data_IF_223528278860
#
_entry.id   IF_223528278860
#
_cell.length_a   1.000
_cell.length_b   1.000
_cell.length_c   1.000
_cell.angle_alpha   90.00
_cell.angle_beta   90.00
_cell.angle_gamma   90.00
#
_symmetry.space_group_name_H-M   'P 1'
#
loop_
_entity.id
_entity.type
_entity.pdbx_description
1 polymer ?
#
# COMPACT_ATOMS: atom_id res chain seq x y z
N UNK A 1 8.32 8.49 -12.27
CA UNK A 1 6.99 9.18 -11.79
C UNK A 1 6.99 10.51 -11.43
N UNK A 2 7.72 10.31 -10.32
CA UNK A 2 7.91 11.86 -9.08
C UNK A 2 8.56 12.76 -10.54
N UNK A 3 9.89 11.78 -11.40
CA UNK A 3 10.60 13.18 -12.12
C UNK A 3 9.55 13.80 -13.38
N UNK A 4 8.49 13.08 -13.13
CA UNK A 4 7.43 13.76 -14.74
C UNK A 4 6.04 14.54 -14.22
N UNK A 5 6.15 14.34 -12.76
CA UNK A 5 5.91 15.71 -11.81
C UNK A 5 6.42 16.75 -11.30
N UNK A 6 7.88 16.68 -11.50
CA UNK A 6 8.68 17.48 -11.14
C UNK A 6 9.12 18.17 -12.59
N UNK A 7 9.20 17.77 -13.92
CA UNK A 7 8.95 17.97 -15.16
C UNK A 7 8.01 18.91 -15.79
N UNK A 8 6.87 18.71 -14.50
CA UNK A 8 5.68 19.25 -15.16
C UNK A 8 5.99 20.67 -14.09
N UNK A 9 6.11 20.51 -12.85
CA UNK A 9 6.37 22.07 -11.77
C UNK A 9 7.49 22.71 -12.82
N UNK A 10 8.48 21.88 -12.56
CA UNK A 10 9.72 22.74 -13.44
C UNK A 10 9.11 23.65 -14.85
N UNK A 11 8.35 23.05 -15.74
CA UNK A 11 7.92 23.40 -16.93
C UNK A 11 7.05 24.83 -16.54
N UNK A 12 6.25 24.57 -16.04
CA UNK A 12 5.56 25.65 -15.25
C UNK A 12 6.18 26.77 -14.61
N UNK A 13 6.93 26.50 -13.54
CA UNK A 13 8.01 27.42 -13.55
C UNK A 13 8.70 28.09 -14.74
N UNK A 14 9.14 27.78 -15.52
CA UNK A 14 9.64 27.81 -16.61
C UNK A 14 8.79 29.07 -17.73
N UNK A 15 7.50 28.59 -17.62
CA UNK A 15 6.84 29.04 -18.64
C UNK A 15 6.28 30.59 -17.64
N UNK A 16 6.06 30.24 -16.23
CA UNK A 16 5.73 31.80 -15.87
C UNK A 16 6.71 32.84 -15.65
N UNK A 17 7.99 32.38 -15.92
CA UNK A 17 8.99 33.22 -15.97
C UNK A 17 9.29 33.81 -17.64
N UNK A 18 9.40 32.99 -18.51
CA UNK A 18 9.24 33.78 -19.79
C UNK A 18 8.22 34.30 -20.40
N UNK A 19 7.06 33.74 -19.96
CA UNK A 19 5.45 34.84 -20.13
C UNK A 19 5.89 35.89 -19.31
N UNK A 20 6.30 36.26 -18.08
CA UNK A 20 6.55 37.51 -17.70
C UNK A 20 7.23 38.00 -17.98
N UNK A 21 8.62 37.79 -18.77
CA UNK A 21 9.73 38.82 -19.28
C UNK A 21 8.77 39.11 -20.52
N UNK A 22 8.28 38.27 -21.79
CA UNK A 22 7.48 38.66 -22.76
C UNK A 22 6.62 39.83 -22.74
N UNK A 23 5.90 39.72 -21.43
CA UNK A 23 4.52 40.58 -21.26
C UNK A 23 5.52 42.11 -21.09
N UNK A 24 6.25 41.62 -20.05
CA UNK A 24 7.10 43.19 -19.42
C UNK A 24 8.07 43.83 -20.90
N UNK A 25 8.62 42.83 -21.67
CA UNK A 25 9.15 43.63 -22.98
C UNK A 25 8.40 44.50 -23.88
N UNK A 26 7.43 43.41 -24.07
CA UNK A 26 6.34 43.92 -24.97
C UNK A 26 5.39 45.35 -24.41
N UNK A 27 5.38 45.43 -23.08
CA UNK A 27 4.85 46.46 -22.44
C UNK A 27 5.87 47.84 -22.35
N UNK A 28 6.75 47.59 -22.22
CA UNK A 28 7.84 48.42 -22.44
C UNK A 28 8.49 48.69 -24.19
N UNK A 29 8.53 48.15 -24.83
CA UNK A 29 8.72 48.42 -26.13
C UNK A 29 7.71 49.37 -27.03
N UNK A 30 6.33 49.03 -26.61
CA UNK A 30 5.35 49.94 -27.29
C UNK A 30 4.00 49.90 -26.46
N UNK A 31 4.34 51.35 -25.62
CA UNK A 31 2.60 51.34 -24.84
C UNK A 31 2.23 52.19 -25.65
N UNK A 32 1.14 51.42 -26.12
CA UNK A 32 -0.04 51.72 -27.02
C UNK A 32 -0.97 52.69 -26.10
N UNK A 33 -1.52 52.56 -24.89
CA UNK A 33 -2.66 52.86 -23.86
C UNK A 33 -2.31 52.83 -22.55
N UNK A 34 -2.60 53.65 -22.11
CA UNK A 34 -2.28 53.75 -20.32
C UNK A 34 -2.99 52.03 -19.92
N UNK A 35 -4.06 52.00 -20.64
CA UNK A 35 -4.85 50.56 -20.35
C UNK A 35 -4.20 49.44 -20.22
N UNK A 36 -3.26 48.97 -21.15
CA UNK A 36 -2.60 47.99 -21.64
C UNK A 36 -1.16 47.46 -20.52
N UNK A 37 -1.00 48.89 -20.06
CA UNK A 37 0.05 48.77 -18.85
C UNK A 37 -1.13 48.22 -17.53
N UNK A 38 -2.28 48.62 -17.38
CA UNK A 38 -2.45 48.15 -16.01
C UNK A 38 -3.30 46.66 -16.44
N UNK A 39 -3.72 46.27 -17.44
CA UNK A 39 -3.68 44.58 -17.60
C UNK A 39 -2.23 43.76 -17.22
N UNK A 40 -1.41 44.43 -18.23
CA UNK A 40 0.26 43.62 -17.74
C UNK A 40 0.17 43.53 -16.56
N UNK A 41 0.01 44.64 -15.45
CA UNK A 41 0.04 44.83 -13.97
C UNK A 41 -0.92 43.60 -13.37
N UNK A 42 -2.33 43.72 -13.93
CA UNK A 42 -2.80 42.64 -13.50
C UNK A 42 -2.86 41.13 -13.39
N UNK A 43 -2.39 40.59 -15.34
CA UNK A 43 -1.88 39.75 -15.53
C UNK A 43 -0.53 39.23 -14.43
N UNK A 44 0.41 40.09 -14.23
CA UNK A 44 1.87 40.01 -13.26
C UNK A 44 1.05 39.46 -11.97
N UNK A 45 0.12 39.98 -11.55
CA UNK A 45 -0.27 39.85 -10.18
C UNK A 45 -0.80 38.52 -9.91
N UNK A 46 -1.51 38.29 -11.04
CA UNK A 46 -2.34 36.22 -11.23
C UNK A 46 -0.73 35.53 -11.35
N UNK A 47 -0.11 36.00 -12.11
CA UNK A 47 0.96 34.98 -12.77
C UNK A 47 1.96 34.73 -10.89
N UNK A 48 1.87 36.37 -10.55
CA UNK A 48 3.07 35.71 -9.08
C UNK A 48 2.23 34.35 -8.23
N UNK A 49 0.82 34.29 -7.97
CA UNK A 49 0.33 33.38 -7.69
C UNK A 49 0.45 31.66 -7.89
N UNK A 50 0.68 31.88 -9.32
CA UNK A 50 1.47 30.51 -9.52
C UNK A 50 2.31 30.18 -9.59
N UNK A 51 3.63 31.21 -8.66
CA UNK A 51 4.82 31.18 -7.97
C UNK A 51 4.23 29.85 -6.27
N UNK A 52 3.50 29.90 -5.87
CA UNK A 52 3.18 28.79 -5.43
C UNK A 52 3.49 27.38 -5.95
N UNK A 53 3.82 27.14 -6.80
CA UNK A 53 3.82 25.60 -7.27
C UNK A 53 5.01 25.83 -6.82
N UNK A 54 6.37 26.14 -6.64
CA UNK A 54 7.39 26.14 -6.30
C UNK A 54 7.38 25.67 -4.64
N UNK A 55 6.05 25.80 -3.87
CA UNK A 55 5.67 25.43 -2.41
C UNK A 55 5.23 24.23 -2.88
N UNK A 56 4.84 23.62 -3.78
CA UNK A 56 4.18 22.31 -4.13
C UNK A 56 5.83 21.55 -4.19
N UNK A 57 6.38 22.12 -3.94
CA UNK A 57 8.01 21.03 -4.41
C UNK A 57 8.59 20.88 -2.79
N UNK A 58 7.86 21.35 -1.89
CA UNK A 58 8.00 21.66 -0.29
C UNK A 58 7.05 19.76 0.38
N UNK A 59 6.20 19.99 -0.59
CA UNK A 59 5.41 18.70 -0.41
C UNK A 59 5.67 17.05 -0.44
N UNK A 60 6.98 17.20 -1.69
CA UNK A 60 7.64 15.70 -1.81
C UNK A 60 8.20 15.35 -0.56
N UNK A 61 8.90 16.51 0.18
CA UNK A 61 9.82 15.98 1.42
C UNK A 61 9.05 15.88 2.75
N UNK A 62 7.60 16.22 2.14
CA UNK A 62 7.24 16.33 3.73
C UNK A 62 6.64 15.07 3.83
N UNK A 63 7.03 14.50 5.45
CA UNK A 63 6.71 12.96 5.33
C UNK A 63 4.76 12.69 5.96
N UNK A 64 4.28 13.88 6.12
CA UNK A 64 2.95 13.54 6.37
C UNK A 64 2.19 13.09 4.74
N UNK A 65 3.02 13.50 4.06
CA UNK A 65 2.50 13.53 2.38
C UNK A 65 2.76 12.14 2.16
N UNK A 66 3.31 11.35 2.70
CA UNK A 66 3.62 9.69 2.89
C UNK A 66 2.47 8.81 2.35
N UNK A 67 1.33 8.99 3.11
CA UNK A 67 0.14 8.36 3.34
C UNK A 67 -0.78 8.76 1.85
N UNK A 68 -0.69 9.72 1.30
CA UNK A 68 -1.21 10.77 0.36
C UNK A 68 -0.74 10.40 -0.90
N UNK A 69 0.26 9.84 -0.99
CA UNK A 69 1.40 9.46 -2.01
C UNK A 69 0.73 7.69 -2.26
N UNK A 70 0.82 7.28 -1.32
CA UNK A 70 0.74 5.65 -1.93
C UNK A 70 -0.74 5.90 -2.21
N UNK A 71 -1.53 6.24 -1.41
CA UNK A 71 -3.07 6.23 -1.82
C UNK A 71 -3.28 6.90 -3.19
N UNK A 72 -2.38 8.15 -3.52
CA UNK A 72 -2.59 8.35 -5.29
C UNK A 72 -1.70 6.95 -6.06
N UNK A 73 -0.69 6.53 -5.72
CA UNK A 73 -0.30 5.58 -6.23
C UNK A 73 -1.53 4.45 -6.00
N UNK A 74 -1.95 3.58 -5.14
CA UNK A 74 -3.00 2.88 -5.57
C UNK A 74 -3.85 3.06 -6.72
N UNK A 75 -4.53 4.62 -6.56
CA UNK A 75 -5.57 4.91 -7.73
C UNK A 75 -4.69 4.49 -9.05
N UNK A 76 -3.88 5.07 -9.34
CA UNK A 76 -2.95 5.44 -10.76
C UNK A 76 -3.26 4.15 -11.29
N UNK A 77 -2.87 3.25 -10.87
CA UNK A 77 -2.68 1.77 -10.96
C UNK A 77 -4.10 1.22 -11.01
N UNK A 78 -4.94 1.66 -10.62
CA UNK A 78 -6.37 1.17 -10.67
C UNK A 78 -6.82 1.04 -12.01
N UNK A 79 -6.44 2.90 -12.61
CA UNK A 79 -6.75 3.45 -14.12
C UNK A 79 -6.69 2.42 -14.44
N UNK A 80 -5.67 2.04 -14.86
CA UNK A 80 -5.20 1.07 -16.36
C UNK A 80 -6.16 0.01 -16.32
N UNK A 81 -6.60 -0.84 -15.26
CA UNK A 81 -8.18 -2.09 -15.32
C UNK A 81 -9.42 -1.44 -15.78
N UNK A 82 -9.27 0.18 -15.04
CA UNK A 82 -10.77 0.91 -15.17
C UNK A 82 -10.48 0.98 -17.14
N UNK A 83 -9.15 1.59 -17.59
CA UNK A 83 -9.76 2.01 -18.76
C UNK A 83 -9.90 0.73 -19.80
N UNK A 84 -9.75 -0.22 -19.79
CA UNK A 84 -10.17 -1.59 -20.44
C UNK A 84 -11.76 -1.87 -20.09
N UNK A 85 -12.55 -1.88 -18.73
CA UNK A 85 -13.48 -2.14 -18.43
C UNK A 85 -14.42 -0.93 -19.19
N UNK A 86 -13.98 0.39 -19.24
CA UNK A 86 -14.55 1.24 -20.00
C UNK A 86 -14.77 1.19 -21.20
N UNK A 87 -13.66 0.87 -22.13
CA UNK A 87 -13.62 0.49 -23.49
C UNK A 87 -14.88 -1.09 -23.39
N UNK A 88 -14.59 -2.20 -22.80
CA UNK A 88 -15.53 -2.62 -23.15
C UNK A 88 -16.75 -2.81 -23.21
N UNK A 89 -17.57 -1.78 -21.61
CA UNK A 89 -18.50 -0.93 -21.71
C UNK A 89 -19.25 -0.21 -22.69
N UNK A 90 -17.85 0.44 -23.50
CA UNK A 90 -18.04 1.13 -24.44
C UNK A 90 -18.64 0.51 -25.92
N UNK A 91 -17.54 -0.60 -26.13
CA UNK A 91 -18.29 -1.77 -27.28
C UNK A 91 -19.52 -1.90 -26.89
N UNK A 92 -19.68 -2.29 -25.91
CA UNK A 92 -21.22 -3.35 -25.69
C UNK A 92 -21.95 -1.91 -25.97
N UNK A 93 -22.25 -0.89 -25.34
CA UNK A 93 -23.06 -0.18 -25.53
C UNK A 93 -23.27 0.68 -27.65
N UNK A 94 -22.31 0.18 -27.71
CA UNK A 94 -22.20 0.86 -29.31
C UNK A 94 -22.69 -0.42 -30.20
N UNK A 95 -23.02 -1.63 -29.61
CA UNK A 95 -24.05 -2.70 -30.36
C UNK A 95 -25.19 -2.51 -29.78
N UNK A 96 -25.64 -2.14 -28.51
CA UNK A 96 -27.19 -1.61 -28.13
C UNK A 96 -27.56 -0.30 -29.44
N UNK A 97 -26.48 0.75 -29.51
CA UNK A 97 -26.84 2.07 -30.30
C UNK A 97 -27.18 1.84 -31.79
N UNK A 98 -26.12 0.48 -32.06
CA UNK A 98 -26.41 0.04 -33.43
C UNK A 98 -27.61 -0.32 -33.84
N UNK A 99 -28.10 -1.10 -33.04
CA UNK A 99 -29.32 -1.68 -32.59
C UNK A 99 -30.61 -0.95 -32.91
N UNK A 100 -30.75 0.14 -31.78
CA UNK A 100 -32.02 1.10 -31.82
C UNK A 100 -31.87 1.91 -33.16
N UNK A 101 -30.69 2.48 -33.19
CA UNK A 101 -30.43 3.54 -34.52
C UNK A 101 -31.36 2.82 -35.93
N UNK A 102 -30.97 1.27 -35.86
CA UNK A 102 -31.35 0.19 -36.89
C UNK A 102 -32.95 0.35 -36.92
N UNK A 103 -33.81 -0.37 -35.63
CA UNK A 103 -35.15 0.02 -35.58
C UNK A 103 -35.43 1.12 -35.71
N UNK A 104 -35.29 1.92 -34.65
CA UNK A 104 -35.68 3.75 -35.55
C UNK A 104 -35.71 4.12 -36.19
N UNK A 105 -34.81 3.54 -37.60
CA UNK A 105 -34.34 4.11 -39.13
C UNK A 105 -35.48 3.25 -39.99
N UNK A 106 -36.04 1.88 -38.93
CA UNK A 106 -36.70 1.04 -40.34
C UNK A 106 -38.36 1.54 -39.66
N UNK A 107 -38.88 2.14 -38.28
CA UNK A 107 -39.69 2.55 -38.18
C UNK A 107 -39.96 4.34 -39.11
N UNK A 108 -39.21 5.05 -38.74
CA UNK A 108 -39.20 6.49 -39.72
C UNK A 108 -39.29 6.37 -41.20
N UNK A 109 -39.16 5.08 -41.48
CA UNK A 109 -38.83 5.00 -42.90
C UNK A 109 -40.35 3.97 -43.10
N UNK A 110 -40.62 2.83 -42.40
CA UNK A 110 -42.27 3.03 -42.69
C UNK A 110 -43.15 3.91 -42.08
N UNK A 111 -42.99 4.75 -41.32
CA UNK A 111 -44.37 6.26 -41.55
C UNK A 111 -43.86 6.87 -42.72
N UNK A 112 -43.16 6.94 -43.49
CA UNK A 112 -42.84 7.40 -45.22
C UNK A 112 -43.65 6.78 -45.65
N UNK A 113 -43.27 5.23 -46.45
CA UNK A 113 -44.34 4.60 -47.00
C UNK A 113 -45.59 4.06 -46.55
N UNK A 114 -45.96 4.34 -45.57
CA UNK A 114 -47.08 3.58 -44.92
C UNK A 114 -47.93 5.11 -43.93
N UNK A 115 -48.02 5.52 -44.48
CA UNK A 115 -48.27 7.11 -43.26
C UNK A 115 -50.03 6.88 -43.02
N UNK A 116 -50.81 6.07 -43.57
CA UNK A 116 -51.94 5.45 -42.78
C UNK A 116 -52.09 4.79 -41.73
N UNK A 117 -50.97 3.98 -41.68
CA UNK A 117 -50.92 3.36 -40.62
C UNK A 117 -50.25 3.73 -39.46
N UNK A 118 -49.78 4.49 -39.66
CA UNK A 118 -49.48 5.66 -38.61
C UNK A 118 -49.92 7.06 -38.10
N UNK A 119 -51.63 6.98 -38.87
CA UNK A 119 -52.24 8.02 -38.71
C UNK A 119 -52.66 8.62 -37.52
N UNK A 120 -53.10 7.67 -36.67
CA UNK A 120 -53.42 7.90 -35.15
C UNK A 120 -52.50 8.56 -34.34
N UNK A 121 -50.85 8.54 -34.81
CA UNK A 121 -50.25 9.24 -34.31
C UNK A 121 -49.44 10.82 -34.51
N UNK A 122 -49.26 11.54 -33.39
CA UNK A 122 -48.34 12.66 -33.95
C UNK A 122 -47.06 12.75 -34.90
N UNK A 123 -46.95 12.33 -36.30
CA UNK A 123 -45.66 11.70 -37.18
C UNK A 123 -44.55 12.36 -37.04
N UNK A 124 -44.66 13.67 -37.02
CA UNK A 124 -43.79 14.81 -36.52
C UNK A 124 -43.28 15.26 -35.53
N UNK A 125 -43.86 15.03 -34.31
CA UNK A 125 -43.49 14.91 -32.80
C UNK A 125 -42.77 13.75 -32.82
N UNK A 126 -42.92 12.84 -33.05
CA UNK A 126 -42.31 11.61 -33.10
C UNK A 126 -40.90 11.37 -33.78
N UNK A 127 -41.17 11.86 -35.17
CA UNK A 127 -40.11 11.76 -35.99
C UNK A 127 -38.92 12.49 -35.20
N UNK A 128 -39.58 13.80 -35.12
CA UNK A 128 -38.48 14.98 -34.19
C UNK A 128 -37.53 14.33 -32.92
N UNK A 129 -38.30 13.38 -32.27
CA UNK A 129 -38.34 12.92 -30.95
C UNK A 129 -36.92 11.71 -31.61
N UNK A 130 -37.52 11.28 -32.57
CA UNK A 130 -36.19 9.93 -32.72
C UNK A 130 -35.22 10.26 -33.03
N UNK A 131 -35.16 11.84 -33.99
CA UNK A 131 -34.17 12.38 -34.52
C UNK A 131 -33.00 12.74 -33.89
N UNK A 132 -33.79 13.74 -32.46
CA UNK A 132 -32.97 14.18 -31.66
C UNK A 132 -32.83 12.60 -30.30
N UNK A 133 -32.78 12.08 -30.32
CA UNK A 133 -32.34 10.88 -29.64
C UNK A 133 -31.77 9.47 -30.44
N UNK A 134 -32.27 9.51 -31.47
CA UNK A 134 -31.79 8.30 -32.47
C UNK A 134 -31.34 8.71 -33.94
N UNK A 135 -30.88 9.63 -33.83
CA UNK A 135 -30.43 10.02 -34.95
C UNK A 135 -29.48 10.12 -36.13
N UNK A 136 -28.53 9.74 -34.89
CA UNK A 136 -26.90 9.24 -35.45
C UNK A 136 -26.29 8.45 -34.25
N UNK A 137 -25.19 7.34 -34.87
CA UNK A 137 -24.37 6.94 -34.08
C UNK A 137 -24.18 7.47 -32.66
N UNK A 138 -23.74 8.49 -32.35
CA UNK A 138 -23.07 9.05 -31.73
C UNK A 138 -24.14 9.42 -30.50
N UNK A 139 -24.95 10.01 -30.93
CA UNK A 139 -26.12 10.81 -30.60
C UNK A 139 -26.82 9.33 -29.75
N UNK A 140 -27.18 8.66 -30.12
CA UNK A 140 -27.38 7.42 -29.36
C UNK A 140 -26.82 6.60 -28.55
N UNK A 141 -25.92 6.32 -28.82
CA UNK A 141 -24.81 6.42 -27.36
C UNK A 141 -24.59 6.94 -26.93
N UNK A 142 -24.77 8.38 -26.83
CA UNK A 142 -24.81 9.51 -25.97
C UNK A 142 -25.57 9.31 -24.83
N UNK A 143 -26.92 9.25 -25.68
CA UNK A 143 -28.34 8.84 -24.75
C UNK A 143 -28.36 7.83 -24.33
N UNK A 144 -28.06 6.67 -24.91
CA UNK A 144 -27.58 4.98 -23.88
C UNK A 144 -26.59 5.41 -22.74
N UNK A 145 -25.80 6.08 -22.63
CA UNK A 145 -24.71 6.93 -21.78
C UNK A 145 -25.65 7.44 -20.54
N UNK A 146 -26.39 8.84 -21.08
CA UNK A 146 -27.73 9.56 -20.23
C UNK A 146 -28.27 8.58 -19.22
N UNK A 147 -28.94 7.31 -19.98
CA UNK A 147 -30.21 6.83 -19.61
C UNK A 147 -29.16 6.24 -18.33
N UNK A 148 -28.27 5.29 -18.55
CA UNK A 148 -27.26 4.88 -17.49
C UNK A 148 -27.14 5.55 -16.05
N UNK A 149 -26.67 6.87 -16.29
CA UNK A 149 -25.41 7.94 -15.58
C UNK A 149 -26.69 8.59 -14.76
N UNK A 150 -28.12 8.64 -15.29
CA UNK A 150 -28.92 9.46 -14.50
C UNK A 150 -29.45 10.74 -15.57
N UNK A 151 -28.72 10.77 -16.18
CA UNK A 151 -28.93 12.03 -17.09
C UNK A 151 -30.41 12.20 -18.11
N UNK A 152 -30.86 11.21 -18.39
CA UNK A 152 -32.25 11.16 -18.83
C UNK A 152 -32.91 10.12 -18.40
N UNK A 153 -34.70 10.11 -18.31
CA UNK A 153 -35.10 8.79 -17.59
C UNK A 153 -34.76 7.82 -18.81
N UNK A 154 -34.50 6.79 -18.61
CA UNK A 154 -35.14 5.91 -19.24
C UNK A 154 -36.40 5.29 -19.81
N UNK A 155 -37.35 5.72 -18.79
CA UNK A 155 -38.81 5.83 -19.22
C UNK A 155 -39.13 6.37 -20.95
N UNK A 156 -38.62 7.53 -20.63
CA UNK A 156 -38.50 8.53 -21.86
C UNK A 156 -38.15 8.36 -22.96
N UNK A 157 -37.11 7.28 -23.26
CA UNK A 157 -36.61 6.89 -24.21
C UNK A 157 -37.47 5.73 -24.60
N UNK A 158 -37.84 4.69 -23.76
CA UNK A 158 -38.32 3.73 -24.21
C UNK A 158 -40.15 4.06 -24.57
N UNK A 159 -40.44 5.24 -24.12
CA UNK A 159 -41.82 5.06 -23.98
C UNK A 159 -41.64 5.60 -25.64
N UNK A 160 -41.00 5.90 -26.62
CA UNK A 160 -41.42 5.96 -27.75
C UNK A 160 -41.20 4.83 -28.47
N UNK A 161 -40.82 4.10 -28.32
CA UNK A 161 -40.70 2.35 -28.77
C UNK A 161 -42.06 2.49 -28.46
N UNK A 162 -42.62 2.61 -27.55
CA UNK A 162 -44.02 1.85 -27.02
C UNK A 162 -45.61 2.09 -27.79
N UNK A 163 -45.08 3.97 -28.18
CA UNK A 163 -45.71 4.53 -29.02
C UNK A 163 -46.22 4.08 -30.84
N UNK A 164 -44.54 3.55 -30.91
CA UNK A 164 -44.72 3.29 -32.27
C UNK A 164 -45.22 1.60 -32.30
N UNK A 165 -46.03 1.00 -31.30
CA UNK A 165 -45.97 -0.23 -31.21
C UNK A 165 -45.12 -1.24 -31.67
N UNK A 166 -44.19 -0.38 -30.81
CA UNK A 166 -42.62 -1.88 -31.30
C UNK A 166 -42.48 -2.33 -29.88
N UNK A 167 -42.80 -2.89 -29.07
CA UNK A 167 -42.87 -3.58 -27.48
C UNK A 167 -41.53 -4.29 -27.77
N UNK A 168 -40.78 -4.96 -29.00
CA UNK A 168 -39.35 -5.84 -28.74
C UNK A 168 -38.44 -4.48 -28.48
N UNK A 169 -38.48 -3.72 -29.25
CA UNK A 169 -37.68 -2.75 -29.07
C UNK A 169 -37.45 -1.94 -27.74
N UNK A 170 -38.99 -1.33 -27.19
CA UNK A 170 -38.96 -1.16 -25.78
C UNK A 170 -38.65 -2.27 -24.87
N UNK A 171 -38.77 -3.66 -24.89
CA UNK A 171 -38.12 -4.71 -24.19
C UNK A 171 -36.86 -4.69 -24.41
N UNK A 172 -36.36 -4.60 -25.28
CA UNK A 172 -34.92 -4.02 -25.57
C UNK A 172 -33.85 -3.12 -24.85
N UNK A 173 -34.43 -1.95 -24.78
CA UNK A 173 -34.12 -1.02 -24.07
C UNK A 173 -34.41 -0.79 -22.34
N UNK A 174 -35.14 -1.72 -22.14
CA UNK A 174 -35.39 -2.39 -20.55
C UNK A 174 -34.60 -3.21 -20.27
N UNK A 175 -34.36 -4.25 -21.39
CA UNK A 175 -33.24 -5.40 -21.01
C UNK A 175 -31.91 -4.56 -21.02
N UNK A 176 -31.14 -3.78 -21.47
CA UNK A 176 -30.25 -3.02 -22.14
C UNK A 176 -29.91 -2.43 -20.31
N UNK A 177 -31.11 -1.44 -20.02
CA UNK A 177 -30.87 -0.61 -18.63
C UNK A 177 -30.72 -1.82 -17.93
N UNK A 178 -31.69 -2.97 -17.56
CA UNK A 178 -31.62 -3.98 -16.20
C UNK A 178 -29.83 -4.86 -16.63
N UNK A 179 -29.37 -4.84 -17.82
CA UNK A 179 -28.15 -5.61 -18.06
C UNK A 179 -27.20 -4.41 -17.58
N UNK A 180 -26.90 -2.99 -17.48
CA UNK A 180 -25.71 -2.25 -17.46
C UNK A 180 -26.10 -1.88 -16.30
N UNK A 181 -27.13 -1.53 -15.50
CA UNK A 181 -27.67 -1.20 -14.09
C UNK A 181 -26.98 -2.03 -12.83
N UNK A 182 -27.74 -3.81 -13.11
CA UNK A 182 -27.52 -4.95 -12.35
C UNK A 182 -26.44 -5.72 -12.45
N UNK A 183 -25.96 -5.80 -14.02
CA UNK A 183 -24.62 -6.68 -13.96
C UNK A 183 -23.17 -5.86 -14.54
N UNK A 184 -23.19 -4.60 -15.25
CA UNK A 184 -21.95 -4.14 -16.05
C UNK A 184 -21.84 -3.20 -14.57
N UNK A 185 -21.91 -2.39 -13.90
CA UNK A 185 -21.98 -1.62 -12.99
C UNK A 185 -21.36 -2.12 -12.10
N UNK A 186 -21.91 -3.41 -11.39
CA UNK A 186 -21.56 -4.14 -10.48
C UNK A 186 -20.23 -5.08 -10.99
N UNK A 187 -20.05 -5.49 -11.94
CA UNK A 187 -18.70 -5.98 -12.28
C UNK A 187 -17.83 -5.11 -12.14
N UNK A 188 -17.99 -3.98 -12.51
CA UNK A 188 -16.96 -2.70 -12.78
C UNK A 188 -16.35 -2.86 -11.33
N UNK A 189 -17.50 -2.32 -10.26
CA UNK A 189 -17.51 -2.08 -8.99
C UNK A 189 -16.51 -3.46 -8.21
N UNK A 190 -17.09 -4.48 -8.57
CA UNK A 190 -16.78 -5.85 -8.06
C UNK A 190 -15.06 -5.68 -8.65
N UNK A 191 -14.34 -5.55 -9.64
CA UNK A 191 -12.92 -5.71 -10.90
C UNK A 191 -12.03 -4.30 -9.62
N UNK A 192 -12.93 -3.42 -9.57
CA UNK A 192 -12.30 -2.37 -8.27
C UNK A 192 -11.86 -2.84 -7.27
N UNK A 193 -12.55 -3.73 -6.48
CA UNK A 193 -12.55 -3.50 -5.04
C UNK A 193 -11.54 -4.73 -5.34
N UNK A 194 -11.61 -5.56 -6.35
CA UNK A 194 -10.56 -6.74 -6.29
C UNK A 194 -9.10 -6.35 -6.23
N UNK A 195 -8.97 -5.36 -7.45
CA UNK A 195 -8.22 -4.40 -7.88
C UNK A 195 -7.14 -3.65 -6.39
N UNK A 196 -7.86 -3.50 -5.09
CA UNK A 196 -7.89 -3.01 -4.71
C UNK A 196 -7.05 -3.52 -3.56
N UNK A 197 -8.31 -4.81 -3.32
CA UNK A 197 -7.68 -5.52 -2.66
C UNK A 197 -6.42 -6.42 -2.50
N UNK A 198 -6.04 -6.92 -4.09
CA UNK A 198 -4.71 -7.22 -4.53
C UNK A 198 -3.60 -6.51 -4.22
N UNK A 199 -3.65 -4.74 -4.47
CA UNK A 199 -2.80 -3.51 -4.30
C UNK A 199 -2.14 -4.04 -2.80
N UNK A 200 -3.54 -3.96 -1.50
CA UNK A 200 -2.87 -4.08 -0.12
C UNK A 200 -2.38 -5.20 0.11
N UNK A 201 -2.59 -6.60 -0.52
CA UNK A 201 -2.00 -7.80 -0.53
C UNK A 201 -0.58 -7.79 -1.11
N UNK A 202 -0.26 -7.02 -2.15
CA UNK A 202 1.48 -6.74 -3.04
C UNK A 202 1.67 -6.27 -2.27
N UNK A 203 1.14 -5.06 -1.79
CA UNK A 203 1.82 -3.75 -0.68
C UNK A 203 2.96 -4.92 0.72
N UNK A 204 2.05 -5.28 1.24
CA UNK A 204 2.51 -6.40 2.20
C UNK A 204 3.47 -7.36 1.89
N UNK A 205 3.16 -8.12 0.54
CA UNK A 205 4.09 -9.04 0.19
C UNK A 205 5.49 -8.65 -0.06
N UNK A 206 5.41 -7.61 -0.96
CA UNK A 206 6.42 -6.49 -1.21
C UNK A 206 7.55 -6.22 0.44
N UNK A 207 6.14 -5.57 1.20
CA UNK A 207 7.26 -5.95 2.66
C UNK A 207 7.77 -7.13 3.27
N UNK A 208 7.39 -7.82 3.10
CA UNK A 208 7.90 -9.61 3.66
C UNK A 208 9.26 -9.75 2.90
N UNK A 209 9.19 -9.63 1.34
CA UNK A 209 10.07 -10.01 0.40
C UNK A 209 11.24 -8.92 0.44
N UNK A 210 11.24 -7.61 0.92
CA UNK A 210 12.02 -6.62 1.15
C UNK A 210 12.77 -6.95 2.57
N UNK A 211 12.21 -7.37 3.80
CA UNK A 211 12.80 -7.90 4.81
C UNK A 211 13.32 -9.13 5.01
N UNK A 212 12.99 -10.09 4.13
CA UNK A 212 13.51 -11.16 3.58
C UNK A 212 14.62 -10.82 2.95
N UNK A 213 15.02 -10.44 1.95
CA UNK A 213 16.03 -9.77 0.94
C UNK A 213 16.93 -9.15 1.99
N UNK A 214 16.64 -8.29 2.99
CA UNK A 214 17.31 -7.68 3.80
C UNK A 214 18.26 -8.66 4.90
N UNK A 215 17.45 -9.16 5.07
CA UNK A 215 17.73 -10.79 5.93
C UNK A 215 18.91 -11.51 5.15
N UNK A 216 18.82 -12.01 3.75
CA UNK A 216 19.64 -12.69 2.84
C UNK A 216 21.02 -12.17 2.81
N UNK A 217 21.17 -10.55 2.46
CA UNK A 217 22.27 -9.80 2.16
C UNK A 217 22.82 -9.71 3.81
N UNK A 218 22.25 -9.64 4.50
CA UNK A 218 23.31 -9.80 6.22
C UNK A 218 23.58 -10.88 6.34
N UNK A 219 23.01 -12.13 6.04
CA UNK A 219 23.47 -13.39 6.02
C UNK A 219 24.85 -13.29 4.58
N UNK A 220 24.54 -12.75 3.81
CA UNK A 220 25.67 -13.18 3.03
C UNK A 220 27.31 -12.12 3.14
N UNK A 221 26.43 -10.82 3.87
CA UNK A 221 27.43 -9.86 4.37
C UNK A 221 28.73 -10.53 5.87
N UNK A 222 27.85 -11.05 6.65
CA UNK A 222 28.45 -11.82 7.46
C UNK A 222 29.36 -12.97 7.33
N UNK A 223 28.83 -13.53 6.43
CA UNK A 223 29.82 -14.83 6.11
C UNK A 223 31.01 -14.35 5.10
N UNK A 224 31.26 -12.96 4.19
CA UNK A 224 32.12 -12.28 3.75
C UNK A 224 32.91 -11.53 5.13
N UNK A 225 32.76 -11.38 5.81
CA UNK A 225 33.27 -10.77 6.81
C UNK A 225 34.42 -12.20 7.38
N UNK A 226 33.21 -13.38 8.23
CA UNK A 226 33.86 -14.56 8.39
C UNK A 226 35.09 -15.19 8.18
N UNK A 227 35.18 -14.86 6.09
CA UNK A 227 36.03 -15.41 5.59
C UNK A 227 37.20 -14.52 5.19
N UNK A 228 36.98 -13.23 5.79
CA UNK A 228 38.32 -12.29 5.85
C UNK A 228 39.07 -12.56 6.82
N UNK A 229 38.34 -13.05 8.40
CA UNK A 229 38.46 -13.74 9.15
C UNK A 229 39.39 -14.82 9.92
N UNK A 230 39.10 -15.69 8.81
CA UNK A 230 39.36 -16.84 8.83
C UNK A 230 40.68 -16.97 8.25
N UNK A 231 42.25 -16.29 8.85
CA UNK A 231 43.48 -16.39 7.99
C UNK A 231 43.83 -17.37 7.78
N UNK A 232 43.64 -18.58 8.23
CA UNK A 232 44.17 -19.71 8.25
C UNK A 232 43.68 -20.64 7.73
N UNK A 233 42.40 -20.56 7.44
CA UNK A 233 41.34 -21.57 6.42
C UNK A 233 41.33 -22.84 6.65
N UNK A 234 41.43 -22.52 8.09
CA UNK A 234 40.91 -23.45 8.66
C UNK A 234 39.64 -23.84 8.96
N UNK A 235 38.30 -22.80 8.86
CA UNK A 235 36.99 -23.22 8.76
C UNK A 235 36.54 -23.04 10.05
N UNK A 236 37.09 -22.35 11.01
CA UNK A 236 36.64 -21.53 12.18
C UNK A 236 37.42 -20.81 12.84
N UNK A 237 36.58 -19.67 13.29
CA UNK A 237 37.73 -18.30 13.96
C UNK A 237 37.87 -18.75 14.98
N UNK A 238 39.46 -18.75 15.83
CA UNK A 238 39.61 -18.68 17.12
C UNK A 238 39.90 -17.74 17.79
N UNK A 239 40.12 -17.70 18.83
CA UNK A 239 40.15 -16.75 20.10
C UNK A 239 41.38 -15.63 19.45
N UNK A 240 42.61 -15.55 18.87
CA UNK A 240 43.37 -14.86 18.88
C UNK A 240 43.09 -14.61 17.08
N UNK A 241 42.58 -14.99 15.93
CA UNK A 241 42.10 -14.61 14.97
C UNK A 241 41.24 -13.22 14.99
N UNK A 242 40.23 -13.69 16.11
CA UNK A 242 38.89 -13.02 16.53
C UNK A 242 39.42 -11.39 16.97
N UNK A 243 40.84 -11.37 17.99
CA UNK A 243 41.02 -10.58 18.44
C UNK A 243 41.82 -9.63 17.45
N UNK A 244 43.11 -10.46 16.81
CA UNK A 244 43.29 -9.86 15.26
C UNK A 244 42.45 -9.18 14.47
N UNK A 245 41.55 -9.44 14.22
CA UNK A 245 40.76 -8.87 13.07
C UNK A 245 39.81 -7.93 13.69
N UNK A 246 38.99 -8.01 15.13
CA UNK A 246 38.47 -7.33 15.58
C UNK A 246 38.45 -5.68 15.02
N UNK A 247 39.79 -5.18 15.32
CA UNK A 247 40.31 -4.18 15.05
C UNK A 247 40.74 -3.81 13.87
N UNK A 248 40.58 -4.44 13.06
CA UNK A 248 40.76 -4.51 11.51
C UNK A 248 39.43 -3.01 10.53
N UNK A 249 39.54 -2.32 10.14
CA UNK A 249 38.45 -1.51 9.89
C UNK A 249 37.44 -1.76 9.27
N UNK A 250 37.24 -2.38 8.25
CA UNK A 250 36.50 -3.43 7.64
C UNK A 250 35.64 -3.95 8.84
N UNK A 251 36.14 -4.91 9.51
CA UNK A 251 35.44 -6.00 11.04
C UNK A 251 34.67 -4.46 11.40
N UNK A 252 35.49 -3.90 11.71
CA UNK A 252 34.46 -2.75 12.41
C UNK A 252 33.55 -1.76 11.81
N UNK A 253 33.71 -1.79 10.86
CA UNK A 253 33.06 -1.08 9.72
C UNK A 253 31.29 -2.18 10.19
N UNK A 254 31.91 -3.30 9.76
CA UNK A 254 30.90 -4.58 9.88
C UNK A 254 29.68 -3.94 11.20
N UNK A 255 30.44 -4.20 12.35
CA UNK A 255 30.31 -4.56 13.93
C UNK A 255 28.95 -2.87 13.61
N UNK A 256 29.77 -1.86 13.55
CA UNK A 256 29.10 -0.62 13.46
C UNK A 256 27.73 -0.37 12.70
N UNK A 257 27.55 -1.38 11.44
CA UNK A 257 26.75 -1.27 10.73
C UNK A 257 25.43 -2.62 11.62
N UNK A 258 26.11 -2.91 12.47
CA UNK A 258 25.12 -4.16 13.18
C UNK A 258 24.63 -3.20 14.50
N UNK A 259 24.98 -2.19 14.91
CA UNK A 259 24.99 -0.89 16.08
C UNK A 259 25.30 -2.22 17.56
N UNK A 260 26.70 -2.74 17.15
CA UNK A 260 27.35 -3.45 18.54
C UNK A 260 28.33 -2.97 18.81
N UNK A 261 28.24 -1.22 18.52
CA UNK A 261 29.92 -0.63 18.48
C UNK A 261 29.43 -0.69 20.57
N UNK A 262 30.56 -0.88 21.11
CA UNK A 262 30.75 -0.75 21.86
C UNK A 262 30.77 -2.40 23.42
N UNK A 263 30.72 -3.12 22.54
CA UNK A 263 30.58 -4.67 23.07
C UNK A 263 32.33 -4.67 22.75
N UNK A 264 32.49 -5.57 24.25
CA UNK A 264 34.30 -5.84 24.58
C UNK A 264 34.26 -6.87 23.69
N UNK A 265 35.22 -7.31 22.73
CA UNK A 265 35.41 -8.19 22.03
C UNK A 265 35.70 -9.41 22.59
N UNK A 266 36.22 -9.69 23.94
CA UNK A 266 35.69 -11.07 24.98
C UNK A 266 34.81 -11.48 24.77
N UNK A 267 33.80 -10.31 25.32
CA UNK A 267 31.87 -10.47 25.52
C UNK A 267 31.60 -11.15 24.25
N UNK A 268 31.88 -10.47 23.04
CA UNK A 268 31.20 -10.72 21.52
C UNK A 268 31.77 -12.37 21.44
N UNK A 269 32.99 -12.42 21.61
CA UNK A 269 33.41 -13.63 21.28
C UNK A 269 32.40 -15.36 22.09
N UNK A 270 32.13 -14.43 23.33
CA UNK A 270 31.54 -15.39 23.86
C UNK A 270 30.61 -16.02 24.20
N UNK A 271 29.98 -14.55 23.23
CA UNK A 271 28.20 -14.54 22.80
C UNK A 271 28.04 -15.65 21.85
N UNK A 272 29.13 -15.62 20.66
CA UNK A 272 29.37 -16.41 19.27
C UNK A 272 29.66 -17.70 19.28
N UNK A 273 30.58 -18.04 20.18
CA UNK A 273 30.94 -19.55 21.03
C UNK A 273 30.01 -20.14 21.69
N UNK A 274 29.05 -20.80 20.77
CA UNK A 274 27.72 -21.50 21.69
C UNK A 274 27.68 -22.50 22.24
N UNK A 275 28.64 -23.23 21.63
CA UNK A 275 29.43 -24.49 22.35
C UNK A 275 29.90 -24.91 23.45
N UNK A 276 31.02 -23.39 23.50
CA UNK A 276 32.49 -23.24 24.42
C UNK A 276 33.44 -24.00 23.76
N UNK A 277 33.51 -24.19 22.44
CA UNK A 277 34.64 -24.65 22.19
C UNK A 277 35.90 -24.20 21.96
N UNK A 278 36.18 -22.85 22.20
CA UNK A 278 37.08 -21.89 22.29
C UNK A 278 37.34 -21.45 20.66
N UNK A 279 36.43 -21.65 19.83
CA UNK A 279 36.63 -20.99 18.45
C UNK A 279 35.37 -20.85 17.56
N UNK A 280 35.43 -20.05 16.89
CA UNK A 280 33.57 -19.87 16.18
C UNK A 280 33.58 -20.56 14.94
N UNK A 281 32.39 -21.75 14.79
CA UNK A 281 32.05 -22.05 13.15
C UNK A 281 31.88 -20.88 12.54
N UNK A 282 31.56 -21.42 11.10
CA UNK A 282 30.66 -20.22 9.98
C UNK A 282 28.86 -19.53 11.08
N UNK A 283 28.11 -20.96 10.66
CA UNK A 283 27.29 -21.02 10.96
C UNK A 283 26.93 -20.41 12.57
N UNK A 284 27.54 -20.38 13.53
CA UNK A 284 27.49 -20.14 14.85
C UNK A 284 27.62 -18.34 14.63
N UNK A 285 28.71 -17.96 13.96
CA UNK A 285 29.36 -16.65 13.74
C UNK A 285 27.99 -15.77 12.94
N UNK A 286 27.28 -16.53 11.85
CA UNK A 286 26.45 -15.90 10.97
C UNK A 286 24.85 -15.99 12.26
N UNK A 287 24.74 -16.94 12.84
CA UNK A 287 23.65 -17.02 13.35
C UNK A 287 23.75 -16.14 14.89
N UNK A 288 24.86 -16.10 15.33
CA UNK A 288 25.29 -14.88 16.55
C UNK A 288 25.22 -13.70 16.55
N UNK A 289 25.28 -12.88 15.01
CA UNK A 289 25.48 -11.88 14.50
C UNK A 289 23.66 -11.00 14.29
N UNK A 290 23.55 -12.65 13.57
CA UNK A 290 21.94 -12.40 13.26
C UNK A 290 20.68 -12.14 14.48
N UNK A 291 20.86 -13.11 15.92
CA UNK A 291 20.40 -13.12 17.46
C UNK A 291 20.74 -11.86 17.75
N UNK A 292 22.29 -11.34 17.32
CA UNK A 292 22.88 -10.22 18.26
C UNK A 292 21.94 -8.59 17.41
N UNK A 293 21.83 -8.81 16.23
CA UNK A 293 21.02 -7.88 15.71
C UNK A 293 19.35 -7.72 16.33
N UNK A 294 18.87 -8.85 16.69
CA UNK A 294 17.50 -8.31 16.89
C UNK A 294 16.63 -9.45 15.87
N UNK A 295 17.45 -10.03 15.20
CA UNK A 295 16.51 -10.44 14.28
C UNK A 295 15.49 -11.64 14.36
N UNK A 296 16.05 -12.67 15.71
CA UNK A 296 15.39 -13.84 16.57
C UNK A 296 15.36 -13.36 18.12
N UNK A 297 15.73 -12.37 18.68
CA UNK A 297 15.89 -12.21 20.06
C UNK A 297 14.47 -12.06 20.58
N UNK A 298 13.40 -11.37 20.18
CA UNK A 298 11.71 -11.16 21.15
C UNK A 298 11.68 -12.37 21.09
N UNK A 299 11.12 -13.19 20.42
CA UNK A 299 10.53 -14.83 20.75
C UNK A 299 11.39 -15.82 21.24
N UNK A 300 13.12 -15.40 21.16
CA UNK A 300 13.57 -16.63 22.06
C UNK A 300 13.59 -16.30 23.45
N UNK A 301 13.83 -14.75 23.72
CA UNK A 301 14.05 -14.55 25.23
C UNK A 301 12.40 -14.28 25.91
N UNK A 302 11.28 -14.86 25.00
CA UNK A 302 9.93 -15.00 25.11
C UNK A 302 9.35 -16.43 25.41
N UNK A 303 10.47 -17.12 24.72
CA UNK A 303 10.70 -18.97 25.03
C UNK A 303 11.01 -19.12 26.87
N UNK A 304 12.33 -18.38 26.67
CA UNK A 304 13.45 -18.63 27.88
C UNK A 304 13.09 -18.12 29.35
N UNK A 305 12.06 -17.18 28.83
CA UNK A 305 11.67 -16.51 30.18
C UNK A 305 10.26 -17.62 30.89
N UNK A 306 10.02 -18.16 29.72
CA UNK A 306 8.73 -19.07 29.86
C UNK A 306 8.92 -20.52 30.91
N UNK A 307 10.05 -20.68 29.91
CA UNK A 307 11.38 -21.96 30.75
C UNK A 307 11.66 -21.67 31.74
N UNK A 308 12.14 -20.24 32.34
CA UNK A 308 12.71 -19.74 34.00
C UNK A 308 11.76 -20.18 34.93
N UNK A 309 9.90 -19.77 34.13
CA UNK A 309 8.90 -19.45 35.15
C UNK A 309 8.57 -20.94 35.26
N UNK A 310 8.54 -21.86 34.15
CA UNK A 310 8.35 -23.52 34.72
C UNK A 310 9.53 -24.40 35.52
N UNK A 311 10.67 -23.87 35.28
CA UNK A 311 11.77 -24.58 35.78
C UNK A 311 11.60 -23.64 37.49
N UNK A 312 11.43 -22.78 37.69
CA UNK A 312 11.47 -22.17 38.87
C UNK A 312 10.01 -23.09 39.83
N UNK A 313 8.90 -22.80 39.16
CA UNK A 313 7.73 -23.88 39.45
C UNK A 313 8.01 -25.30 39.80
N UNK A 314 8.75 -25.87 39.12
CA UNK A 314 9.55 -27.39 39.38
C UNK A 314 10.03 -27.29 40.55
N UNK A 315 11.25 -25.88 40.85
CA UNK A 315 11.85 -26.08 41.72
C UNK A 315 11.22 -25.69 43.32
N UNK A 316 10.11 -25.05 43.04
CA UNK A 316 9.35 -24.56 44.18
C UNK A 316 8.43 -25.76 44.68
N UNK A 317 8.49 -26.93 44.16
CA UNK A 317 7.63 -28.43 43.79
C UNK A 317 8.63 -29.18 44.94
N UNK A 318 10.11 -28.91 44.36
CA UNK A 318 10.78 -30.14 44.88
C UNK A 318 10.94 -29.65 46.09
N UNK A 319 11.46 -28.48 46.06
CA UNK A 319 11.86 -28.14 47.99
C UNK A 319 10.87 -28.08 48.87
N UNK A 320 9.59 -27.89 48.46
CA UNK A 320 8.49 -28.21 49.25
C UNK A 320 8.20 -29.73 49.58
N UNK A 321 8.72 -31.18 48.72
CA UNK A 321 9.03 -32.38 48.68
C UNK A 321 9.60 -32.32 49.69
N UNK A 322 10.74 -31.92 49.26
CA UNK A 322 12.40 -32.38 50.36
C UNK A 322 11.75 -31.50 51.66
N UNK A 323 11.70 -30.78 51.75
CA UNK A 323 10.87 -30.01 53.48
C UNK A 323 9.94 -30.82 53.64
N UNK A 324 8.91 -31.85 53.33
CA UNK A 324 8.06 -32.37 54.32
C UNK A 324 8.90 -33.81 54.30
N UNK A 325 9.84 -34.30 53.34
CA UNK A 325 10.78 -35.61 53.59
C UNK A 325 11.65 -35.52 55.06
N UNK A 326 12.18 -34.47 54.84
CA UNK A 326 13.02 -34.13 55.74
C UNK A 326 12.56 -33.82 57.33
N UNK A 327 11.00 -33.16 57.39
CA UNK A 327 10.46 -32.89 58.69
C UNK A 327 9.74 -34.14 59.09
N UNK A 328 9.23 -35.30 58.24
CA UNK A 328 9.15 -36.36 58.74
C UNK A 328 10.53 -37.49 59.25
N UNK A 329 11.02 -37.33 58.79
CA UNK A 329 12.69 -38.24 59.25
C UNK A 329 13.48 -38.03 60.86
N UNK A 330 12.96 -35.86 60.82
CA UNK A 330 13.38 -35.12 62.22
C UNK A 330 12.36 -35.61 63.37
N UNK A 331 11.06 -35.99 62.61
CA UNK A 331 10.32 -36.51 63.99
C UNK A 331 10.29 -37.74 64.04
N UNK A 332 10.69 -38.97 63.41
CA UNK A 332 11.82 -39.70 63.39
C UNK A 332 12.65 -39.75 64.51
N UNK A 333 13.54 -38.97 64.66
CA UNK A 333 15.02 -39.03 65.30
C UNK A 333 14.82 -38.04 66.20
N UNK A 334 13.04 -37.57 66.68
CA UNK A 334 13.78 -37.00 68.18
C UNK A 334 14.28 -35.62 68.28
N UNK A 335 15.05 -34.89 67.42
CA UNK A 335 15.49 -33.77 67.39
C UNK A 335 14.71 -32.86 66.97
N UNK A 336 14.82 -31.58 67.70
CA UNK A 336 14.09 -30.15 67.26
C UNK A 336 15.45 -29.59 66.19
N UNK A 337 14.90 -28.94 65.45
CA UNK A 337 15.48 -28.31 64.48
C UNK A 337 16.12 -26.69 64.81
N UNK A 338 17.10 -26.01 65.31
CA UNK A 338 17.25 -25.01 65.46
C UNK A 338 16.50 -23.92 64.64
N UNK A 339 15.03 -23.49 65.43
CA UNK A 339 14.62 -22.47 64.63
C UNK A 339 15.33 -21.34 63.87
N UNK A 340 15.11 -21.75 62.46
CA UNK A 340 15.18 -20.33 61.40
C UNK A 340 14.48 -19.74 61.39
N UNK A 341 14.68 -18.44 62.33
CA UNK A 341 13.49 -17.47 62.07
C UNK A 341 12.78 -16.88 60.99
N UNK A 342 11.64 -17.23 61.54
CA UNK A 342 10.28 -16.93 60.61
C UNK A 342 10.45 -15.95 59.72
N UNK A 343 11.91 -14.66 60.10
CA UNK A 343 11.56 -13.62 59.10
C UNK A 343 12.48 -13.55 58.17
N UNK A 344 12.95 -14.60 57.56
CA UNK A 344 13.75 -14.99 56.28
C UNK A 344 12.70 -15.30 54.84
N UNK A 345 11.81 -16.26 55.88
CA UNK A 345 10.90 -17.04 54.75
C UNK A 345 9.70 -16.36 54.11
N UNK A 346 9.01 -15.24 54.91
CA UNK A 346 8.28 -14.34 54.81
C UNK A 346 9.01 -13.22 53.49
N UNK A 347 9.99 -13.01 53.55
CA UNK A 347 10.68 -11.57 53.17
C UNK A 347 11.27 -12.37 51.76
N UNK A 348 11.06 -13.76 51.28
CA UNK A 348 11.80 -14.05 50.12
C UNK A 348 10.31 -14.58 49.30
N UNK A 349 9.02 -14.92 49.83
CA UNK A 349 7.78 -14.77 49.18
C UNK A 349 7.29 -13.08 48.26
N UNK A 350 7.82 -12.47 49.49
CA UNK A 350 6.75 -10.92 49.01
C UNK A 350 7.97 -10.38 48.23
N UNK A 351 9.45 -10.72 47.68
CA UNK A 351 10.05 -10.01 46.42
C UNK A 351 9.71 -11.08 45.40
N UNK A 352 8.80 -12.12 44.72
CA UNK A 352 8.22 -12.82 43.93
C UNK A 352 7.41 -12.68 43.57
N UNK A 353 6.41 -11.84 44.46
CA UNK A 353 5.44 -11.46 43.64
C UNK A 353 4.91 -9.79 43.51
N UNK A 354 6.25 -8.83 43.65
CA UNK A 354 5.99 -7.65 42.78
C UNK A 354 6.63 -6.89 41.48
N UNK A 355 6.87 -8.29 40.56
CA UNK A 355 7.16 -7.89 39.40
C UNK A 355 6.26 -8.38 38.35
N UNK A 356 4.80 -8.11 38.05
CA UNK A 356 3.79 -7.37 37.62
C UNK A 356 2.93 -6.30 37.56
N UNK A 357 3.84 -5.40 36.95
CA UNK A 357 3.01 -3.87 36.90
C UNK A 357 3.62 -3.37 35.39
#
# INVERSE_FOLDING_TARGET
YWNWFDLVVILSGIGEEVLSGVILRNSCESPRETGDVMTAFTVLRVMRLLRITRLIRAVRFMPIFRELRVMVRSILNCLMPLIWCIVLLGFFQWCFAVYFITVSSDHVQAMHYFPERYSHLDQTRIKDQIKAMFGSLWRTNYVLFMSVSGGLDWGYASDIFIELESYYAAAGYLFFIALVALAVLNVVTAVFVEYAMKMAADDRDLVIQDTLAKRNKYMQDAMLVFKEADADGSGSITYKEFLDHVEDERVQAFLNSMELDGIEAIRLFKLLDLDGSGSVEPDEFVHGCMCLKGMAKTMDLAILLREQRKAMQTWGSFMSYVDICLTQLLKEDNRELPVMSAESSKSRCSLFSGVSG
#
